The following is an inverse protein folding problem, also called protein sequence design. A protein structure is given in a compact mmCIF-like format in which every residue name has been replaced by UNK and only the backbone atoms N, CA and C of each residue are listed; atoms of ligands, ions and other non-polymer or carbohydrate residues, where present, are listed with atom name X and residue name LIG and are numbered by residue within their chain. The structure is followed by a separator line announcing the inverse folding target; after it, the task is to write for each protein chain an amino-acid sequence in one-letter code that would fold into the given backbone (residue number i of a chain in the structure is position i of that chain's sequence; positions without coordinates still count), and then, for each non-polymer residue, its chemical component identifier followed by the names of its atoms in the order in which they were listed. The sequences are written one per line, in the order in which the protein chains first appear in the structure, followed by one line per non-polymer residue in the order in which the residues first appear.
data_IF_335604776054
#
_entry.id   IF_335604776054
#
_cell.length_a   1.000
_cell.length_b   1.000
_cell.length_c   1.000
_cell.angle_alpha   90.00
_cell.angle_beta   90.00
_cell.angle_gamma   90.00
#
_symmetry.space_group_name_H-M   'P 1'
#
loop_
_entity.id
_entity.type
_entity.pdbx_description
1 polymer ?
#
# COMPACT_ATOMS: atom_id res chain seq x y z
N UNK A 1 -30.51 -17.20 30.22
CA UNK A 1 -28.60 -17.77 30.22
C UNK A 1 -28.33 -18.38 29.07
N UNK A 2 -29.23 -18.91 28.31
CA UNK A 2 -29.04 -19.54 26.76
C UNK A 2 -28.43 -18.23 25.55
N UNK A 3 -29.40 -17.48 25.92
CA UNK A 3 -29.77 -16.27 24.89
C UNK A 3 -28.40 -15.09 24.95
N UNK A 4 -28.36 -14.93 26.35
CA UNK A 4 -26.66 -14.05 26.77
C UNK A 4 -25.45 -14.52 26.32
N UNK A 5 -25.11 -15.79 26.30
CA UNK A 5 -24.19 -16.54 26.05
C UNK A 5 -23.78 -16.58 24.46
N UNK A 6 -25.05 -16.52 23.63
CA UNK A 6 -24.95 -16.48 22.22
C UNK A 6 -24.65 -15.27 21.69
N UNK A 7 -24.91 -13.81 22.40
CA UNK A 7 -24.83 -12.71 21.81
C UNK A 7 -23.24 -12.71 22.59
N UNK A 8 -22.71 -13.17 23.80
CA UNK A 8 -21.96 -12.49 24.41
C UNK A 8 -20.58 -13.35 22.84
N UNK A 9 -20.73 -14.08 22.75
CA UNK A 9 -20.24 -15.22 21.61
C UNK A 9 -20.21 -14.36 19.90
N UNK A 10 -21.26 -13.96 19.85
CA UNK A 10 -20.49 -12.78 18.62
C UNK A 10 -20.65 -11.71 18.22
N UNK A 11 -20.53 -11.07 19.79
CA UNK A 11 -19.69 -9.99 20.14
C UNK A 11 -18.26 -9.71 20.05
N UNK A 12 -17.89 -11.37 20.77
CA UNK A 12 -16.62 -11.78 20.75
C UNK A 12 -15.90 -12.20 19.53
N UNK A 13 -16.86 -12.90 18.93
CA UNK A 13 -16.47 -13.23 16.98
C UNK A 13 -16.24 -11.75 16.41
N UNK A 14 -17.05 -11.05 16.46
CA UNK A 14 -17.50 -9.40 15.67
C UNK A 14 -15.70 -8.92 15.46
N UNK A 15 -15.38 -9.08 17.00
CA UNK A 15 -14.23 -8.41 17.08
C UNK A 15 -13.07 -9.07 16.80
N UNK A 16 -12.74 -10.07 17.09
CA UNK A 16 -11.88 -10.93 16.52
C UNK A 16 -11.51 -11.21 14.98
N UNK A 17 -12.75 -10.53 14.58
CA UNK A 17 -12.49 -10.64 12.87
C UNK A 17 -12.35 -9.50 12.20
N UNK A 18 -11.96 -8.12 13.13
CA UNK A 18 -11.48 -7.04 12.94
C UNK A 18 -9.94 -6.80 12.07
N UNK A 19 -9.20 -8.01 12.38
CA UNK A 19 -7.73 -7.98 11.95
C UNK A 19 -7.88 -9.26 11.08
N UNK A 20 -7.12 -8.63 9.50
CA UNK A 20 -6.51 -9.13 8.82
C UNK A 20 -5.00 -9.17 8.43
N UNK A 21 -4.49 -10.61 9.02
CA UNK A 21 -2.88 -10.71 8.78
C UNK A 21 -2.35 -11.33 7.18
N UNK A 22 -1.59 -10.64 6.55
CA UNK A 22 -1.13 -11.26 5.55
C UNK A 22 0.19 -11.04 5.60
N UNK A 23 1.23 -11.63 5.09
CA UNK A 23 2.50 -12.06 5.06
C UNK A 23 3.50 -13.41 4.31
N UNK A 24 3.92 -12.87 4.04
CA UNK A 24 4.66 -14.21 3.21
C UNK A 24 5.07 -15.79 3.72
N UNK A 25 4.67 -16.77 3.72
CA UNK A 25 4.99 -17.88 4.04
C UNK A 25 6.80 -18.03 4.84
N UNK A 26 7.03 -18.75 5.52
CA UNK A 26 8.08 -18.64 6.30
C UNK A 26 8.96 -19.85 5.62
N UNK A 27 10.57 -19.61 5.44
CA UNK A 27 10.99 -20.90 4.72
C UNK A 27 11.15 -21.99 4.99
N UNK A 28 11.73 -22.78 4.06
CA UNK A 28 11.76 -24.65 4.76
C UNK A 28 12.93 -24.71 4.13
N UNK A 29 13.88 -24.01 4.52
CA UNK A 29 15.26 -24.17 3.75
C UNK A 29 16.11 -22.84 3.68
N UNK A 30 17.32 -22.91 3.66
CA UNK A 30 18.39 -21.85 3.80
C UNK A 30 17.96 -20.85 2.66
N UNK A 31 17.86 -21.54 1.45
CA UNK A 31 17.98 -20.52 -0.17
C UNK A 31 17.07 -21.38 -0.79
N UNK A 32 16.02 -21.00 -1.74
CA UNK A 32 14.90 -21.80 -2.78
C UNK A 32 14.76 -20.38 -3.67
N UNK A 33 15.43 -20.11 -5.03
CA UNK A 33 15.97 -19.42 -5.58
C UNK A 33 14.76 -19.74 -7.17
N UNK A 34 13.84 -18.42 -7.21
CA UNK A 34 12.94 -18.60 -8.42
C UNK A 34 13.36 -18.96 -9.74
N UNK A 35 13.33 -19.80 -10.21
CA UNK A 35 13.01 -20.04 -11.55
C UNK A 35 13.02 -19.11 -12.77
N UNK A 36 13.86 -18.02 -12.94
CA UNK A 36 13.63 -16.88 -13.76
C UNK A 36 14.92 -15.82 -14.80
N UNK A 37 14.92 -16.31 -16.17
CA UNK A 37 16.34 -16.05 -16.71
C UNK A 37 16.40 -14.17 -17.09
N UNK A 38 15.69 -13.49 -16.03
CA UNK A 38 15.52 -11.99 -16.22
C UNK A 38 16.81 -11.94 -15.25
N UNK A 39 18.01 -12.00 -15.25
CA UNK A 39 19.08 -10.77 -14.40
C UNK A 39 19.68 -9.56 -14.09
N UNK A 40 18.32 -8.66 -14.38
CA UNK A 40 18.70 -6.71 -14.18
C UNK A 40 17.98 -6.25 -13.02
N UNK A 41 18.36 -7.00 -12.17
CA UNK A 41 18.22 -5.94 -10.94
C UNK A 41 19.45 -5.21 -10.03
N UNK A 42 19.09 -4.03 -9.06
CA UNK A 42 20.07 -3.48 -8.91
C UNK A 42 19.46 -1.83 -8.52
N UNK A 43 19.97 -1.23 -7.31
CA UNK A 43 19.84 -0.04 -6.72
C UNK A 43 20.64 1.18 -6.71
N UNK A 44 22.14 0.81 -7.62
CA UNK A 44 22.99 1.20 -7.44
C UNK A 44 22.99 2.45 -8.33
N UNK A 45 22.06 2.57 -9.17
CA UNK A 45 21.73 4.03 -10.12
C UNK A 45 20.54 4.51 -10.16
N UNK A 46 20.43 5.78 -10.13
CA UNK A 46 19.21 6.71 -9.88
C UNK A 46 18.64 6.63 -11.29
N UNK A 47 17.15 6.28 -11.33
CA UNK A 47 16.80 6.29 -12.32
C UNK A 47 15.88 7.88 -12.50
N UNK A 48 15.98 8.40 -14.31
CA UNK A 48 15.36 9.70 -14.61
C UNK A 48 14.05 10.03 -13.91
N UNK A 49 13.82 10.90 -13.06
CA UNK A 49 12.47 11.87 -12.85
C UNK A 49 11.62 12.58 -13.80
N UNK A 50 12.54 12.80 -15.10
CA UNK A 50 11.44 13.49 -16.02
C UNK A 50 10.28 12.65 -16.38
N UNK A 51 9.15 12.81 -16.04
CA UNK A 51 7.88 12.45 -16.07
C UNK A 51 6.79 13.41 -15.00
N UNK A 52 5.81 13.06 -15.51
CA UNK A 52 4.99 13.96 -14.69
C UNK A 52 4.62 14.18 -13.64
N UNK A 53 4.95 12.90 -13.19
CA UNK A 53 4.91 13.03 -11.45
C UNK A 53 6.21 13.54 -10.59
N UNK A 54 7.41 13.86 -11.54
CA UNK A 54 8.17 14.08 -10.89
C UNK A 54 9.57 12.85 -10.10
N UNK A 55 8.79 11.31 -9.89
CA UNK A 55 9.45 10.39 -9.44
C UNK A 55 9.47 9.24 -10.31
N UNK A 56 10.21 8.01 -9.82
CA UNK A 56 10.40 6.49 -10.49
C UNK A 56 10.93 5.84 -9.41
N UNK A 57 10.22 4.86 -9.67
CA UNK A 57 10.13 3.19 -8.44
C UNK A 57 11.05 2.33 -8.99
N UNK A 58 11.93 1.95 -8.80
CA UNK A 58 13.13 0.88 -9.28
C UNK A 58 12.77 -0.09 -7.96
N UNK A 59 11.78 -1.09 -8.36
CA UNK A 59 11.54 -2.22 -7.74
C UNK A 59 12.83 -3.26 -7.71
N UNK A 60 12.94 -4.22 -6.90
CA UNK A 60 14.14 -4.83 -6.68
C UNK A 60 12.82 -5.93 -5.58
N UNK A 61 11.92 -7.08 -6.83
CA UNK A 61 11.08 -7.90 -5.98
C UNK A 61 12.52 -9.87 -7.12
N UNK A 62 10.92 -10.81 -6.58
CA UNK A 62 11.54 -12.17 -6.90
C UNK A 62 11.68 -11.73 -8.63
N UNK A 63 11.15 -10.93 -9.32
CA UNK A 63 11.04 -10.61 -10.82
C UNK A 63 12.64 -10.04 -11.32
N UNK A 64 12.74 -9.39 -10.29
CA UNK A 64 14.43 -8.65 -10.66
C UNK A 64 15.75 -9.47 -9.73
N UNK A 65 15.76 -9.65 -8.59
CA UNK A 65 16.52 -10.85 -7.77
C UNK A 65 16.02 -12.10 -7.50
N UNK A 66 15.81 -13.04 -8.09
CA UNK A 66 14.63 -14.76 -7.88
C UNK A 66 15.43 -15.30 -6.59
N UNK A 67 16.68 -15.03 -5.82
CA UNK A 67 17.43 -15.14 -4.88
C UNK A 67 16.66 -14.21 -3.45
N UNK A 68 15.55 -13.05 -4.06
CA UNK A 68 14.92 -13.39 -2.60
C UNK A 68 13.47 -14.01 -2.46
N UNK A 69 13.26 -14.90 -3.67
CA UNK A 69 12.48 -16.15 -3.10
C UNK A 69 12.33 -16.66 -1.64
N UNK A 70 11.40 -16.76 -1.17
CA UNK A 70 11.05 -17.51 0.28
C UNK A 70 11.49 -16.52 1.74
N UNK A 71 12.36 -15.65 0.87
CA UNK A 71 12.78 -14.69 2.15
C UNK A 71 12.02 -13.77 2.56
N UNK A 72 10.78 -13.10 2.30
CA UNK A 72 9.98 -12.48 3.32
C UNK A 72 10.12 -10.77 2.76
N UNK A 73 10.98 -10.49 1.81
CA UNK A 73 11.55 -9.18 1.66
C UNK A 73 11.52 -8.76 0.20
N UNK A 74 11.18 -8.01 0.13
CA UNK A 74 11.38 -6.71 -1.33
C UNK A 74 12.25 -5.62 -0.70
N UNK A 75 12.71 -4.76 -1.93
CA UNK A 75 13.15 -3.54 -2.01
C UNK A 75 12.74 -2.93 -3.17
N UNK A 76 12.97 -1.49 -2.50
CA UNK A 76 12.46 -0.31 -4.03
C UNK A 76 14.12 0.61 -3.54
N UNK A 77 13.93 1.44 -4.49
CA UNK A 77 14.29 2.75 -4.73
C UNK A 77 13.73 3.39 -5.46
N UNK A 78 13.40 4.64 -4.23
CA UNK A 78 12.42 5.76 -5.13
C UNK A 78 13.62 7.05 -5.32
N UNK A 79 13.24 7.54 -6.86
CA UNK A 79 14.07 8.64 -6.72
C UNK A 79 13.00 10.22 -7.11
N UNK A 80 13.26 10.95 -6.82
CA UNK A 80 12.42 12.12 -6.61
C UNK A 80 12.87 13.63 -7.30
N UNK A 81 12.21 14.12 -8.07
CA UNK A 81 12.91 15.37 -8.74
C UNK A 81 12.46 16.54 -7.66
N UNK A 82 13.46 17.45 -7.30
CA UNK A 82 13.46 18.45 -6.51
C UNK A 82 12.00 19.52 -6.66
N UNK A 83 11.79 19.78 -5.61
CA UNK A 83 10.53 20.69 -5.66
C UNK A 83 8.88 20.68 -6.36
N UNK A 84 8.75 19.10 -5.97
CA UNK A 84 7.45 18.69 -6.71
C UNK A 84 7.54 17.44 -7.17
N UNK A 85 8.29 16.56 -7.38
CA UNK A 85 8.14 14.91 -7.33
C UNK A 85 7.23 14.55 -6.17
N UNK A 86 6.65 13.55 -7.01
CA UNK A 86 5.19 12.82 -5.99
C UNK A 86 5.13 11.43 -6.41
N UNK A 87 5.65 10.79 -5.32
CA UNK A 87 5.02 8.88 -5.52
C UNK A 87 3.57 9.36 -4.97
N UNK A 88 2.74 9.17 -5.95
CA UNK A 88 1.35 9.42 -5.56
C UNK A 88 0.63 8.59 -4.75
N UNK A 89 -0.42 8.74 -3.71
CA UNK A 89 -0.97 7.65 -3.13
C UNK A 89 -1.63 6.02 -3.37
N UNK A 90 -0.61 5.75 -2.74
CA UNK A 90 -0.86 4.22 -2.76
C UNK A 90 -1.17 3.00 -1.81
N UNK A 91 -1.22 1.87 -2.18
CA UNK A 91 -1.43 0.89 -1.08
C UNK A 91 -0.86 -0.53 -1.69
N UNK A 92 -0.33 -0.82 -0.82
CA UNK A 92 0.79 -2.41 -0.37
C UNK A 92 -0.30 -3.50 -0.04
N UNK A 93 -1.13 -4.46 -1.10
CA UNK A 93 -2.06 -5.17 -0.31
C UNK A 93 -1.33 -6.33 0.67
N UNK A 94 0.19 -6.67 0.38
CA UNK A 94 0.16 -8.17 1.60
C UNK A 94 1.88 -7.58 1.97
N UNK A 95 1.87 -6.68 2.06
CA UNK A 95 3.58 -5.89 2.91
C UNK A 95 3.08 -4.46 3.49
N UNK A 96 4.02 -4.45 4.32
CA UNK A 96 4.32 -3.24 5.37
C UNK A 96 5.73 -2.89 4.71
N UNK A 97 5.85 -1.29 4.39
CA UNK A 97 7.17 -0.51 3.93
C UNK A 97 7.57 0.10 4.85
N UNK A 98 8.81 0.34 5.08
CA UNK A 98 9.94 1.21 5.65
C UNK A 98 10.77 1.72 4.96
N UNK A 99 10.95 2.87 5.26
CA UNK A 99 11.46 3.81 4.26
C UNK A 99 12.97 4.59 4.58
N UNK A 100 13.84 4.86 4.10
CA UNK A 100 15.03 5.31 4.68
C UNK A 100 15.40 6.41 3.51
N UNK A 101 15.58 7.75 4.08
CA UNK A 101 15.76 8.96 3.08
C UNK A 101 17.07 8.83 3.29
N UNK A 102 18.11 8.67 2.07
CA UNK A 102 19.44 8.44 1.91
C UNK A 102 20.29 10.26 1.38
N UNK A 103 18.96 10.73 0.68
CA UNK A 103 19.56 12.49 0.41
C UNK A 103 18.16 13.04 0.61
N UNK A 104 18.22 14.45 0.79
CA UNK A 104 17.46 15.50 0.37
C UNK A 104 16.32 15.09 1.97
N UNK A 105 14.96 16.29 1.65
CA UNK A 105 13.97 15.87 2.81
C UNK A 105 12.37 15.33 1.86
N UNK A 106 12.27 14.59 2.64
CA UNK A 106 10.70 13.80 1.95
C UNK A 106 10.02 14.28 2.93
N UNK A 107 9.01 14.69 2.64
CA UNK A 107 7.06 14.28 3.18
C UNK A 107 6.80 13.16 3.25
N UNK A 108 6.48 12.41 4.53
CA UNK A 108 5.78 11.08 3.94
C UNK A 108 4.56 11.22 4.68
N UNK A 109 3.53 10.63 4.29
CA UNK A 109 1.84 10.27 4.68
C UNK A 109 1.52 9.12 4.83
N UNK A 110 1.39 8.46 5.65
CA UNK A 110 0.50 7.19 5.65
C UNK A 110 -1.30 7.33 5.86
N UNK A 111 -2.19 7.41 5.23
CA UNK A 111 -3.71 7.52 5.50
C UNK A 111 -4.34 5.57 5.78
N UNK A 112 -4.87 5.46 7.03
CA UNK A 112 -5.48 4.51 7.35
C UNK A 112 -6.83 4.13 6.32
N UNK A 113 -6.08 2.39 6.02
CA UNK A 113 -7.51 2.60 4.82
C UNK A 113 -8.84 2.33 5.65
N UNK A 114 -8.97 2.15 7.04
CA UNK A 114 -10.44 2.27 7.23
C UNK A 114 -11.13 3.54 7.08
N UNK A 115 -9.90 4.45 7.32
CA UNK A 115 -10.44 6.21 7.22
C UNK A 115 -11.17 6.31 5.33
N UNK A 116 -10.35 5.11 4.52
CA UNK A 116 -10.26 6.04 3.15
C UNK A 116 -11.66 5.04 2.51
N UNK A 117 -11.63 3.69 3.20
CA UNK A 117 -12.94 3.07 3.15
C UNK A 117 -14.36 3.67 3.49
N UNK A 118 -14.20 4.18 4.58
CA UNK A 118 -15.57 4.50 5.60
C UNK A 118 -15.58 5.83 4.78
N UNK A 119 -14.67 6.76 4.23
CA UNK A 119 -15.00 8.20 3.51
C UNK A 119 -15.57 8.07 2.07
N UNK A 120 -15.04 7.19 1.54
CA UNK A 120 -14.76 7.20 -0.24
C UNK A 120 -15.31 5.39 -0.45
N UNK A 121 -15.30 4.53 -0.10
CA UNK A 121 -15.58 3.33 -0.23
C UNK A 121 -16.34 2.56 0.27
N UNK A 122 -17.73 3.93 1.06
CA UNK A 122 -18.72 2.78 2.50
C UNK A 122 -19.54 2.31 1.23
N UNK A 123 -20.16 1.06 1.44
CA UNK A 123 -21.36 0.54 1.42
C UNK A 123 -22.56 1.00 1.03
N UNK A 124 -22.84 1.89 1.89
CA UNK A 124 -23.83 2.85 1.26
C UNK A 124 -22.56 4.18 1.33
N UNK A 125 -22.82 4.60 0.24
CA UNK A 125 -21.60 5.47 -0.52
C UNK A 125 -22.09 7.34 0.45
N UNK A 126 -21.35 7.77 1.13
CA UNK A 126 -21.59 9.41 1.41
C UNK A 126 -21.76 10.44 0.36
N UNK A 127 -23.07 10.75 0.83
CA UNK A 127 -23.95 11.72 -0.47
C UNK A 127 -22.57 12.58 -1.06
N UNK A 128 -22.70 12.43 -2.11
CA UNK A 128 -21.92 13.34 -3.14
C UNK A 128 -21.61 14.60 -3.06
N UNK A 129 -22.52 15.75 -2.46
CA UNK A 129 -22.96 16.80 -2.40
C UNK A 129 -22.07 17.09 -0.92
N UNK A 130 -22.44 16.49 0.42
CA UNK A 130 -21.93 16.59 1.58
C UNK A 130 -20.09 16.16 1.33
N UNK A 131 -19.61 15.07 0.47
CA UNK A 131 -17.89 15.42 0.31
C UNK A 131 -17.84 16.62 -0.52
N UNK A 132 -18.26 17.05 -1.74
CA UNK A 132 -17.91 17.79 -2.56
C UNK A 132 -17.39 19.03 -1.50
N UNK A 133 -18.65 19.51 -0.72
CA UNK A 133 -18.73 20.35 0.10
C UNK A 133 -17.29 20.60 1.06
N UNK A 134 -17.36 18.91 2.06
CA UNK A 134 -16.11 19.01 3.07
C UNK A 134 -14.97 19.08 2.45
N UNK A 135 -14.85 18.46 1.36
CA UNK A 135 -13.35 18.62 0.41
C UNK A 135 -13.16 19.26 -0.37
N UNK A 136 -14.00 20.21 -0.41
CA UNK A 136 -14.03 21.56 -1.68
C UNK A 136 -13.37 21.16 -3.20
N UNK A 137 -14.06 19.95 -3.50
CA UNK A 137 -13.52 19.20 -4.26
C UNK A 137 -14.50 19.19 -5.22
N UNK A 138 -14.60 18.63 -6.72
CA UNK A 138 -15.61 18.99 -8.20
C UNK A 138 -16.12 17.65 -7.66
N UNK A 139 -17.56 17.14 -8.45
CA UNK A 139 -18.08 16.02 -8.14
C UNK A 139 -17.56 14.77 -8.82
N UNK A 140 -16.77 15.59 -10.00
CA UNK A 140 -15.68 14.35 -11.20
C UNK A 140 -15.02 13.89 -10.08
N UNK A 141 -14.16 14.30 -9.07
CA UNK A 141 -13.18 14.25 -8.69
C UNK A 141 -13.62 13.56 -7.13
N UNK A 142 -14.71 13.46 -6.66
CA UNK A 142 -15.22 13.36 -5.69
C UNK A 142 -15.66 11.66 -6.18
N UNK A 143 -16.30 11.59 -7.75
CA UNK A 143 -17.04 10.08 -8.17
C UNK A 143 -15.58 9.48 -8.20
N UNK A 144 -14.70 9.89 -8.70
CA UNK A 144 -13.13 9.33 -9.37
C UNK A 144 -12.62 8.46 -7.66
N UNK A 145 -12.64 9.12 -6.48
CA UNK A 145 -12.31 8.81 -5.91
C UNK A 145 -12.78 7.68 -4.43
N UNK A 146 -14.22 8.14 -4.89
CA UNK A 146 -15.15 6.46 -4.59
C UNK A 146 -15.00 5.72 -4.86
N UNK A 147 -14.81 5.78 -6.99
CA UNK A 147 -14.57 4.64 -7.49
C UNK A 147 -13.41 4.03 -6.85
N UNK A 148 -12.05 4.19 -5.90
CA UNK A 148 -10.89 3.48 -5.68
C UNK A 148 -11.12 2.97 -4.46
N UNK A 149 -11.83 3.18 -3.97
CA UNK A 149 -12.33 2.38 -2.41
C UNK A 149 -13.71 1.55 -2.10
#
# INVERSE_FOLDING_TARGET
MKVACLYLAFNLLILASSFASAYDPSLLQDFCVAVNDTNNGGLNIPKSTSNSVGSVVTPVNIDQIPGLNTLSISLVRIDYAPNGGLNPPHTHPRGTKILVVLEGILYVGFVTSTIANTVFGSNLPVNLDVLTTAFQLSKKIVKYLQSRF
#
